data_IF_823111038298
#
_entry.id   IF_823111038298
#
_cell.length_a   1.000
_cell.length_b   1.000
_cell.length_c   1.000
_cell.angle_alpha   90.00
_cell.angle_beta   90.00
_cell.angle_gamma   90.00
#
_symmetry.space_group_name_H-M   'P 1'
#
loop_
_entity.id
_entity.type
_entity.pdbx_description
1 polymer ?
#
# COMPACT_ATOMS: atom_id res chain seq x y z
N UNK A 1 20.79 16.60 7.05
CA UNK A 1 19.82 15.58 7.58
C UNK A 1 18.57 14.72 6.25
N UNK A 2 18.50 13.83 6.00
CA UNK A 2 17.63 13.65 5.42
C UNK A 2 16.63 14.48 4.37
N UNK A 3 16.82 14.55 3.11
CA UNK A 3 15.90 15.54 2.30
C UNK A 3 14.32 14.96 2.53
N UNK A 4 14.38 13.92 2.26
CA UNK A 4 13.12 13.35 2.99
C UNK A 4 12.26 13.72 3.98
N UNK A 5 12.83 13.99 4.58
CA UNK A 5 12.14 15.01 6.04
C UNK A 5 11.39 16.31 5.47
N UNK A 6 12.12 17.20 4.94
CA UNK A 6 11.30 18.68 4.01
C UNK A 6 10.08 17.74 3.11
N UNK A 7 9.99 16.68 2.67
CA UNK A 7 9.43 16.16 2.17
C UNK A 7 7.51 15.99 3.00
N UNK A 8 8.15 15.24 3.91
CA UNK A 8 7.29 15.09 4.82
C UNK A 8 6.49 16.42 5.59
N UNK A 9 7.55 17.15 5.97
CA UNK A 9 7.07 18.59 6.71
C UNK A 9 6.24 19.04 5.72
N UNK A 10 6.28 18.74 4.29
CA UNK A 10 5.24 19.86 3.18
C UNK A 10 4.02 18.98 3.12
N UNK A 11 4.01 17.33 3.33
CA UNK A 11 2.90 16.36 3.67
C UNK A 11 2.52 17.35 4.07
N UNK A 12 2.88 16.85 5.63
CA UNK A 12 2.17 17.52 7.21
C UNK A 12 1.01 18.85 6.73
N UNK A 13 2.33 19.64 6.16
CA UNK A 13 1.46 20.80 5.90
C UNK A 13 0.27 21.05 4.96
N UNK A 14 0.23 20.69 3.82
CA UNK A 14 -0.94 20.21 2.56
C UNK A 14 -1.40 19.51 2.90
N UNK A 15 -1.57 18.38 3.24
CA UNK A 15 -2.44 16.92 3.37
C UNK A 15 -1.83 16.32 1.86
N UNK A 16 -2.50 14.81 2.10
CA UNK A 16 -2.79 14.09 0.88
C UNK A 16 -3.22 14.43 -0.15
N UNK A 17 -3.25 14.08 -1.57
CA UNK A 17 -3.87 14.31 -2.68
C UNK A 17 -3.41 15.76 -3.26
N UNK A 18 -2.46 16.84 -2.68
CA UNK A 18 -2.29 18.38 -2.89
C UNK A 18 -1.09 18.51 -4.15
N UNK A 19 -1.21 18.94 -5.04
CA UNK A 19 -0.38 19.50 -5.88
C UNK A 19 0.71 20.14 -5.20
N UNK A 20 0.39 21.24 -4.10
CA UNK A 20 0.98 22.54 -3.86
C UNK A 20 2.14 21.97 -3.32
N UNK A 21 2.80 20.53 -2.66
CA UNK A 21 4.23 20.47 -2.07
C UNK A 21 4.83 20.27 -3.57
N UNK A 22 4.79 19.85 -4.63
CA UNK A 22 5.60 19.85 -5.89
C UNK A 22 5.72 20.99 -6.48
N UNK A 23 4.68 21.80 -6.49
CA UNK A 23 4.76 23.40 -7.21
C UNK A 23 6.00 24.08 -6.21
N UNK A 24 5.70 23.99 -5.24
CA UNK A 24 6.49 25.04 -4.32
C UNK A 24 8.11 24.44 -4.17
N UNK A 25 8.31 23.22 -4.62
CA UNK A 25 9.96 22.92 -4.54
C UNK A 25 10.51 22.54 -5.97
N UNK A 26 9.80 23.21 -6.81
CA UNK A 26 9.86 23.10 -8.08
C UNK A 26 10.43 24.58 -8.66
N UNK A 27 9.63 25.25 -7.64
CA UNK A 27 9.70 26.91 -7.71
C UNK A 27 11.26 27.10 -7.23
N UNK A 28 10.95 27.02 -5.62
CA UNK A 28 11.96 27.04 -4.66
C UNK A 28 13.53 25.99 -4.97
N UNK A 29 13.61 25.40 -6.42
CA UNK A 29 14.89 24.38 -6.25
C UNK A 29 14.87 22.88 -5.76
N UNK A 30 14.60 23.16 -4.26
CA UNK A 30 14.52 21.75 -3.33
C UNK A 30 13.65 21.85 -2.36
N UNK A 31 13.16 21.18 -1.81
CA UNK A 31 12.40 20.96 -0.55
C UNK A 31 12.93 21.69 0.49
N UNK A 32 14.34 21.19 0.64
CA UNK A 32 14.74 22.22 1.79
C UNK A 32 14.89 23.51 1.43
N UNK A 33 15.39 24.30 0.28
CA UNK A 33 15.62 25.89 -0.42
C UNK A 33 14.08 26.04 0.53
N UNK A 34 13.31 25.28 -0.03
CA UNK A 34 11.86 25.75 0.38
C UNK A 34 11.57 26.02 1.89
N UNK A 35 12.26 24.98 2.75
CA UNK A 35 12.30 25.25 4.53
C UNK A 35 12.97 26.00 5.19
N UNK A 36 14.25 26.41 4.25
CA UNK A 36 15.10 27.50 4.84
C UNK A 36 14.92 28.71 4.45
N UNK A 37 13.82 28.81 3.20
CA UNK A 37 13.23 30.25 2.75
C UNK A 37 12.43 30.96 3.82
N UNK A 38 11.78 29.81 4.51
CA UNK A 38 11.22 30.32 5.92
C UNK A 38 9.47 31.17 5.31
N UNK A 39 9.00 32.10 6.07
CA UNK A 39 7.92 32.66 6.06
C UNK A 39 7.71 33.62 4.21
N UNK A 40 8.80 34.54 4.48
CA UNK A 40 9.35 35.14 3.68
C UNK A 40 9.40 34.68 2.20
N UNK A 41 9.77 33.75 2.20
CA UNK A 41 9.83 32.99 0.62
C UNK A 41 8.43 32.54 0.64
N UNK A 42 8.05 31.67 1.71
CA UNK A 42 6.64 30.75 1.52
C UNK A 42 5.61 32.18 1.20
N UNK A 43 5.53 33.20 2.01
CA UNK A 43 4.40 33.95 1.18
C UNK A 43 4.06 34.88 -0.04
N UNK A 44 5.58 34.93 -0.39
CA UNK A 44 5.67 35.00 -1.89
C UNK A 44 5.09 34.44 -3.29
N UNK A 45 4.62 33.03 -2.53
CA UNK A 45 3.85 32.35 -3.61
C UNK A 45 1.88 32.16 -3.52
N UNK A 46 1.87 33.47 -4.27
CA UNK A 46 0.86 34.10 -4.30
C UNK A 46 -0.90 32.80 -3.82
N UNK A 47 -0.46 31.52 -4.66
CA UNK A 47 -1.17 30.13 -4.32
C UNK A 47 -1.17 29.65 -2.88
N UNK A 48 -0.29 29.88 -2.29
CA UNK A 48 -0.58 29.09 -1.01
C UNK A 48 -1.05 30.35 0.21
N UNK A 49 -2.43 29.53 0.75
CA UNK A 49 -3.39 30.61 1.63
C UNK A 49 -2.52 30.94 3.19
N UNK A 50 -3.21 31.57 3.80
CA UNK A 50 -2.79 31.83 5.22
C UNK A 50 -3.17 30.55 6.09
N UNK A 51 -3.96 29.58 5.84
CA UNK A 51 -3.74 28.66 6.45
C UNK A 51 -2.86 27.41 6.08
N UNK A 52 -2.51 27.33 5.10
CA UNK A 52 -1.65 26.65 4.86
C UNK A 52 0.21 26.98 5.07
N UNK A 53 0.16 28.73 5.15
CA UNK A 53 1.42 29.21 5.87
C UNK A 53 1.62 28.78 7.26
N UNK A 54 0.39 29.65 7.48
CA UNK A 54 0.30 28.79 9.03
C UNK A 54 0.66 27.48 9.39
N UNK A 55 0.06 26.32 8.90
CA UNK A 55 0.52 24.83 9.06
C UNK A 55 1.55 24.65 8.67
N UNK A 56 2.39 25.76 7.66
CA UNK A 56 4.10 24.99 7.17
C UNK A 56 4.64 25.34 8.39
N UNK A 57 4.36 26.94 9.38
CA UNK A 57 4.88 27.04 10.42
C UNK A 57 5.20 26.20 11.53
N UNK A 58 3.56 26.09 11.65
CA UNK A 58 3.41 25.28 12.81
C UNK A 58 4.03 23.60 12.66
N UNK A 59 4.42 23.02 11.20
CA UNK A 59 4.80 21.59 11.64
C UNK A 59 6.78 21.78 11.24
N UNK A 60 7.36 21.20 12.23
CA UNK A 60 8.74 21.28 12.34
C UNK A 60 9.47 19.74 11.60
N UNK A 61 10.28 20.58 10.93
CA UNK A 61 11.43 19.21 10.83
C UNK A 61 11.26 18.00 11.82
N UNK A 62 11.08 18.55 13.04
CA UNK A 62 11.62 17.43 13.78
C UNK A 62 10.73 16.55 14.43
N UNK A 63 9.44 17.07 13.96
CA UNK A 63 8.47 15.72 13.76
C UNK A 63 8.47 14.96 12.76
N UNK A 64 8.86 15.72 11.39
CA UNK A 64 9.31 15.12 9.89
C UNK A 64 10.48 13.99 10.23
N UNK A 65 11.52 14.27 10.51
CA UNK A 65 12.41 13.42 11.00
C UNK A 65 11.89 11.85 11.70
N UNK A 66 11.48 12.30 13.50
CA UNK A 66 10.41 11.34 14.33
C UNK A 66 10.11 10.53 13.16
N UNK A 67 9.17 11.03 12.21
CA UNK A 67 8.01 10.07 11.58
C UNK A 67 8.71 9.20 10.19
N UNK A 68 9.28 9.90 9.67
CA UNK A 68 10.73 8.63 8.66
C UNK A 68 11.40 7.75 9.87
N UNK A 69 12.26 8.13 10.78
CA UNK A 69 12.74 7.28 11.86
C UNK A 69 11.38 5.98 12.40
N UNK A 70 10.44 6.71 12.24
CA UNK A 70 9.21 5.36 13.07
C UNK A 70 8.85 4.70 11.32
N UNK A 71 8.83 5.06 10.42
CA UNK A 71 9.02 4.15 8.85
C UNK A 71 9.92 3.23 8.77
N UNK A 72 11.12 3.43 8.91
CA UNK A 72 12.23 3.13 8.64
C UNK A 72 12.23 1.82 10.06
N UNK A 73 12.17 2.33 10.99
CA UNK A 73 12.12 0.98 11.98
C UNK A 73 10.98 0.01 11.46
N UNK A 74 9.85 0.56 10.69
CA UNK A 74 8.99 -0.64 10.80
C UNK A 74 9.20 -1.31 9.51
N UNK A 75 10.13 -1.17 8.75
CA UNK A 75 10.53 -1.21 7.31
C UNK A 75 10.10 -1.17 6.76
N UNK A 76 9.41 0.23 6.36
CA UNK A 76 8.88 0.39 5.49
C UNK A 76 9.84 1.59 4.70
N UNK A 77 9.65 1.69 3.51
CA UNK A 77 10.13 2.91 2.11
C UNK A 77 9.21 3.60 2.53
N UNK A 78 10.51 5.03 1.94
CA UNK A 78 9.76 6.20 2.20
C UNK A 78 9.91 6.92 0.61
N UNK A 79 10.01 7.15 -0.03
CA UNK A 79 9.80 7.78 -1.83
C UNK A 79 9.61 9.42 -1.56
N UNK A 80 10.24 10.10 -2.30
CA UNK A 80 9.82 11.62 -2.63
C UNK A 80 9.98 11.77 -4.23
N UNK A 81 9.32 12.96 -4.42
CA UNK A 81 9.42 12.87 -6.15
C UNK A 81 10.83 12.76 -6.41
N UNK A 82 12.08 13.60 -5.44
CA UNK A 82 13.32 13.52 -5.97
C UNK A 82 13.97 12.53 -5.41
N UNK A 83 13.48 11.25 -4.82
CA UNK A 83 14.38 9.72 -4.50
C UNK A 83 14.03 8.73 -5.60
N UNK A 84 15.37 8.74 -5.84
CA UNK A 84 15.45 7.39 -6.85
C UNK A 84 14.69 5.73 -6.74
N UNK A 85 13.94 5.53 -7.36
CA UNK A 85 13.02 4.43 -7.10
C UNK A 85 10.99 5.08 -7.06
N UNK A 86 11.36 6.04 -6.97
CA UNK A 86 9.85 6.75 -6.93
C UNK A 86 9.38 6.44 -8.42
N UNK A 87 8.22 6.04 -8.91
CA UNK A 87 7.62 5.86 -9.90
C UNK A 87 7.26 7.10 -10.77
N UNK A 88 7.96 6.69 -12.08
CA UNK A 88 8.19 7.50 -12.97
C UNK A 88 6.48 8.44 -13.60
N UNK A 89 5.92 7.31 -13.86
CA UNK A 89 4.58 7.75 -14.29
C UNK A 89 3.48 8.12 -13.10
N UNK A 90 3.89 8.21 -11.80
CA UNK A 90 3.28 8.97 -10.91
C UNK A 90 3.96 9.88 -10.58
N UNK A 91 5.08 10.72 -11.05
CA UNK A 91 5.64 11.70 -11.38
C UNK A 91 5.13 12.67 -11.98
N UNK A 92 4.86 12.06 -13.22
CA UNK A 92 4.10 12.80 -14.17
C UNK A 92 2.54 13.79 -14.32
N UNK A 93 1.96 12.89 -12.88
CA UNK A 93 0.49 12.91 -13.27
C UNK A 93 0.45 14.61 -12.19
N UNK A 94 -0.90 15.50 -12.65
CA UNK A 94 -0.94 16.14 -11.99
C UNK A 94 -0.55 17.05 -10.53
N UNK A 95 -0.85 15.92 -9.58
CA UNK A 95 -0.77 15.90 -8.50
C UNK A 95 0.06 14.80 -7.78
N UNK A 96 1.31 14.92 -8.19
CA UNK A 96 2.33 13.97 -7.89
C UNK A 96 2.29 13.61 -5.93
N UNK A 97 2.21 12.32 -5.39
CA UNK A 97 2.34 12.52 -3.84
C UNK A 97 3.88 13.11 -4.02
N UNK A 98 3.61 13.95 -2.35
CA UNK A 98 5.22 14.55 -1.84
C UNK A 98 5.86 13.60 -1.48
N UNK A 99 4.98 12.46 -0.58
CA UNK A 99 5.82 11.12 0.18
C UNK A 99 4.53 10.17 -0.29
N UNK A 100 5.41 9.26 -0.63
CA UNK A 100 4.96 7.25 -0.84
C UNK A 100 5.39 6.55 0.14
N UNK A 101 4.81 6.40 1.14
CA UNK A 101 5.00 4.80 1.89
C UNK A 101 5.11 3.82 1.47
N UNK A 102 5.77 2.77 1.40
CA UNK A 102 5.94 1.59 0.60
C UNK A 102 6.02 0.28 1.78
N UNK A 103 5.59 -0.89 1.76
CA UNK A 103 5.72 -1.83 2.41
C UNK A 103 6.07 -2.68 1.51
N UNK A 104 7.34 -3.42 0.94
CA UNK A 104 7.35 -4.74 0.27
C UNK A 104 8.19 -4.11 -0.60
N UNK A 105 8.27 -4.57 -2.17
CA UNK A 105 9.08 -4.16 -3.60
C UNK A 105 7.99 -3.31 -4.30
N UNK A 106 8.35 -2.18 -4.92
CA UNK A 106 7.52 -1.99 -6.49
C UNK A 106 8.26 -2.57 -7.45
N UNK A 107 7.43 -2.31 -8.55
CA UNK A 107 7.59 -2.87 -9.66
C UNK A 107 8.57 -1.96 -10.17
N UNK A 108 9.73 -2.71 -11.17
CA UNK A 108 10.50 -1.44 -11.76
C UNK A 108 10.17 -0.45 -12.59
N UNK A 109 9.98 0.78 -13.06
CA UNK A 109 9.69 1.83 -13.26
C UNK A 109 10.25 1.49 -14.82
N UNK A 110 11.13 1.16 -15.07
CA UNK A 110 11.73 1.17 -16.25
C UNK A 110 11.62 -0.10 -17.28
N UNK A 111 11.33 -0.78 -16.57
CA UNK A 111 10.85 -1.74 -17.37
C UNK A 111 9.74 -3.02 -17.64
N UNK A 112 8.62 -2.79 -16.33
CA UNK A 112 7.44 -3.37 -15.76
C UNK A 112 6.45 -3.04 -16.91
N UNK A 113 5.30 -3.22 -17.07
CA UNK A 113 4.23 -2.82 -17.57
C UNK A 113 3.43 -2.75 -16.25
N UNK A 114 2.97 -1.87 -15.88
CA UNK A 114 1.92 -1.88 -14.61
C UNK A 114 0.45 -1.63 -15.37
N UNK A 115 -0.35 -2.56 -14.83
CA UNK A 115 -1.65 -2.09 -14.89
C UNK A 115 -2.71 -2.37 -14.02
N UNK A 116 -3.46 -1.26 -14.05
CA UNK A 116 -4.61 -0.44 -12.95
C UNK A 116 -5.74 -1.34 -13.36
N UNK A 117 -5.80 -2.43 -11.81
CA UNK A 117 -7.41 -3.33 -12.04
C UNK A 117 -8.57 -3.00 -11.77
N UNK A 118 -9.53 -2.45 -11.65
CA UNK A 118 -10.27 -1.98 -10.67
C UNK A 118 -11.77 -2.47 -11.17
N UNK A 119 -12.83 -1.88 -10.20
CA UNK A 119 -13.87 -2.32 -10.30
C UNK A 119 -15.05 -2.31 -9.25
N UNK A 120 -16.14 -2.54 -9.23
CA UNK A 120 -17.08 -2.43 -7.97
C UNK A 120 -16.78 -3.51 -6.79
N UNK A 121 -17.29 -2.95 -5.68
CA UNK A 121 -17.35 -4.24 -4.11
C UNK A 121 -18.21 -5.00 -4.34
N UNK A 122 -19.17 -5.14 -5.10
CA UNK A 122 -20.38 -5.95 -5.30
C UNK A 122 -20.40 -6.86 -6.31
N UNK A 123 -19.51 -7.08 -6.65
CA UNK A 123 -19.08 -8.20 -8.38
C UNK A 123 -19.89 -9.07 -8.31
N UNK A 124 -20.47 -8.93 -9.80
CA UNK A 124 -21.20 -11.13 -10.10
C UNK A 124 -19.90 -11.33 -10.50
N UNK A 125 -20.37 -12.86 -10.99
CA UNK A 125 -19.46 -14.11 -11.17
C UNK A 125 -18.73 -13.50 -12.30
N UNK A 126 -19.18 -13.08 -13.50
CA UNK A 126 -18.51 -12.51 -14.74
C UNK A 126 -17.40 -11.31 -14.41
N UNK A 127 -17.74 -10.58 -13.39
CA UNK A 127 -16.50 -9.71 -13.36
C UNK A 127 -15.65 -10.04 -12.20
N UNK A 128 -16.36 -10.68 -11.02
CA UNK A 128 -14.66 -11.43 -10.64
C UNK A 128 -13.48 -12.23 -11.29
N UNK A 129 -14.82 -13.15 -11.98
CA UNK A 129 -13.64 -14.18 -12.51
C UNK A 129 -12.92 -13.53 -13.97
N UNK A 130 -13.57 -12.50 -14.68
CA UNK A 130 -12.50 -11.70 -15.71
C UNK A 130 -11.21 -10.88 -14.88
N UNK A 131 -11.50 -10.29 -13.86
CA UNK A 131 -10.61 -9.89 -12.86
C UNK A 131 -9.95 -10.97 -12.45
N UNK A 132 -9.92 -11.91 -12.10
CA UNK A 132 -8.84 -12.81 -11.89
C UNK A 132 -8.00 -13.17 -12.89
N UNK A 133 -8.52 -13.74 -13.53
CA UNK A 133 -8.73 -14.45 -15.01
C UNK A 133 -7.06 -13.43 -16.22
N UNK A 134 -7.70 -12.19 -16.21
CA UNK A 134 -6.77 -11.51 -16.95
C UNK A 134 -6.17 -10.60 -15.84
N UNK A 135 -5.92 -10.70 -14.81
CA UNK A 135 -4.75 -10.66 -13.62
C UNK A 135 -3.87 -11.62 -13.72
N UNK A 136 -4.51 -12.95 -14.15
CA UNK A 136 -3.32 -14.10 -14.21
C UNK A 136 -2.84 -14.10 -14.97
N UNK A 137 -3.24 -13.90 -15.91
CA UNK A 137 -2.64 -13.89 -17.79
C UNK A 137 -1.52 -13.19 -17.80
N UNK A 138 -1.67 -11.39 -17.19
CA UNK A 138 -0.91 -10.21 -17.41
C UNK A 138 0.23 -10.39 -16.11
N UNK A 139 0.07 -11.07 -14.97
CA UNK A 139 0.83 -11.53 -14.56
C UNK A 139 2.10 -12.38 -15.47
N UNK A 140 1.47 -13.39 -15.57
CA UNK A 140 2.40 -14.50 -16.46
C UNK A 140 2.96 -13.90 -17.59
N UNK A 141 2.80 -12.93 -18.29
CA UNK A 141 3.36 -11.97 -19.33
C UNK A 141 4.52 -10.86 -19.01
N UNK A 142 4.58 -10.91 -17.37
CA UNK A 142 5.32 -10.14 -16.53
C UNK A 142 5.03 -8.51 -16.03
N UNK A 143 3.97 -8.57 -16.63
CA UNK A 143 2.99 -7.17 -16.31
C UNK A 143 2.51 -7.16 -14.92
N UNK A 144 3.09 -6.17 -13.99
CA UNK A 144 2.83 -5.84 -12.83
C UNK A 144 0.91 -5.23 -12.31
N UNK A 145 0.33 -5.92 -11.74
CA UNK A 145 -0.91 -5.48 -11.22
C UNK A 145 -1.58 -4.24 -10.13
N UNK A 146 -1.48 -3.00 -10.21
CA UNK A 146 -1.85 -2.48 -9.38
C UNK A 146 -3.54 -2.30 -9.21
N UNK A 147 -4.28 -2.41 -8.45
CA UNK A 147 -5.09 -2.14 -7.81
C UNK A 147 -5.28 -1.62 -5.97
N UNK A 148 -6.67 -1.52 -5.82
CA UNK A 148 -6.87 -0.72 -4.26
C UNK A 148 -6.72 -1.41 -2.98
N UNK A 149 -6.97 -2.97 -3.47
CA UNK A 149 -7.07 -4.06 -2.03
C UNK A 149 -8.48 -3.40 -1.47
N UNK A 150 -9.50 -3.12 -1.71
CA UNK A 150 -11.08 -3.35 -1.68
C UNK A 150 -11.21 -5.09 -2.01
N UNK A 151 -12.72 -5.30 -1.14
CA UNK A 151 -13.38 -6.04 -1.25
C UNK A 151 -13.60 -6.21 -3.21
N UNK A 152 -14.02 -7.25 -3.54
CA UNK A 152 -14.70 -7.40 -5.20
C UNK A 152 -13.79 -7.65 -6.19
N UNK A 153 -13.38 -7.28 -7.10
CA UNK A 153 -12.67 -6.79 -8.32
C UNK A 153 -11.54 -6.86 -8.00
N UNK A 154 -11.28 -5.47 -6.91
CA UNK A 154 -9.72 -5.41 -6.66
C UNK A 154 -9.14 -6.78 -5.96
N UNK A 155 -9.73 -7.68 -4.74
CA UNK A 155 -9.58 -8.94 -4.35
C UNK A 155 -9.23 -9.64 -5.21
N UNK A 156 -9.81 -10.22 -5.83
CA UNK A 156 -9.61 -10.98 -7.69
C UNK A 156 -8.78 -10.58 -8.47
N UNK A 157 -8.45 -9.41 -8.49
CA UNK A 157 -7.22 -9.03 -9.99
C UNK A 157 -6.08 -9.02 -8.26
N UNK A 158 -5.92 -9.14 -7.26
CA UNK A 158 -4.43 -9.61 -7.06
C UNK A 158 -3.77 -10.33 -6.50
N UNK A 159 -5.34 -11.98 -6.34
CA UNK A 159 -5.79 -12.86 -6.21
C UNK A 159 -4.93 -13.42 -7.45
N UNK A 160 -5.23 -12.98 -9.03
CA UNK A 160 -4.96 -13.34 -10.22
C UNK A 160 -3.18 -13.33 -10.44
N UNK A 161 -3.50 -11.97 -9.92
CA UNK A 161 -1.65 -11.60 -9.78
C UNK A 161 -1.28 -12.42 -9.00
N UNK A 162 -1.40 -13.02 -8.23
CA UNK A 162 -0.20 -13.54 -7.13
C UNK A 162 -0.64 -15.45 -7.84
N UNK A 163 -1.74 -15.82 -8.19
CA UNK A 163 -1.59 -16.74 -8.73
C UNK A 163 -1.09 -17.03 -10.22
N UNK A 164 -0.52 -16.29 -10.74
CA UNK A 164 -0.15 -15.96 -11.97
C UNK A 164 1.64 -16.00 -11.77
N UNK A 165 1.82 -16.06 -10.67
CA UNK A 165 3.87 -15.00 -10.03
C UNK A 165 3.95 -14.31 -10.29
N UNK A 166 3.49 -12.91 -10.79
CA UNK A 166 3.53 -11.97 -11.19
C UNK A 166 3.55 -11.14 -9.56
N UNK A 167 3.71 -9.58 -9.89
CA UNK A 167 4.08 -9.27 -8.93
C UNK A 167 2.21 -7.76 -8.94
N UNK A 168 2.29 -8.05 -7.67
CA UNK A 168 0.81 -6.87 -7.57
C UNK A 168 1.16 -5.87 -6.31
N UNK A 169 0.54 -4.56 -6.50
CA UNK A 169 0.68 -3.38 -5.67
C UNK A 169 -0.96 -2.91 -5.02
N UNK A 170 -1.08 -2.83 -3.93
CA UNK A 170 -2.11 -2.78 -3.12
C UNK A 170 -2.08 -1.28 -2.74
N UNK A 171 -2.64 0.17 -3.40
CA UNK A 171 -2.33 1.21 -2.80
C UNK A 171 -3.74 1.57 -1.93
N UNK A 172 -3.14 1.96 -0.64
CA UNK A 172 -3.78 2.11 0.24
C UNK A 172 -4.84 3.45 0.94
N UNK A 173 -5.89 3.80 1.47
CA UNK A 173 -6.29 4.97 1.71
C UNK A 173 -6.51 5.16 2.50
N UNK A 174 -5.47 5.17 3.66
CA UNK A 174 -5.24 4.83 5.28
C UNK A 174 -3.60 4.87 5.12
N UNK A 175 -2.98 4.77 6.85
CA UNK A 175 -1.54 4.52 7.05
C UNK A 175 -1.72 3.11 6.95
N UNK A 176 -0.33 2.79 6.81
CA UNK A 176 0.22 1.73 6.06
C UNK A 176 -0.39 0.43 7.75
N UNK A 177 0.06 1.13 8.63
CA UNK A 177 0.25 0.22 9.87
C UNK A 177 -1.67 0.65 10.53
N UNK A 178 -2.32 1.15 9.91
CA UNK A 178 -3.71 1.75 10.08
C UNK A 178 -4.41 -0.11 10.00
N UNK A 179 -5.14 -0.29 11.02
CA UNK A 179 -6.50 -1.40 10.61
C UNK A 179 -7.46 -1.65 9.80
N UNK A 180 -7.34 -1.09 8.22
CA UNK A 180 -7.92 -0.80 7.99
C UNK A 180 -8.91 -2.00 6.77
N UNK A 181 -10.02 -2.71 6.75
CA UNK A 181 -10.72 -3.82 6.06
C UNK A 181 -9.66 -5.27 6.44
N UNK A 182 -10.29 -5.65 7.95
CA UNK A 182 -9.59 -6.68 8.25
C UNK A 182 -9.60 -8.00 7.52
N UNK A 183 -11.11 -8.19 7.05
CA UNK A 183 -11.05 -9.45 5.68
C UNK A 183 -10.12 -9.44 4.74
N UNK A 184 -9.55 -8.66 4.39
CA UNK A 184 -8.35 -8.50 3.34
C UNK A 184 -7.27 -8.71 3.98
N UNK A 185 -6.77 -8.65 5.89
CA UNK A 185 -5.71 -9.02 5.88
C UNK A 185 -4.72 -9.35 5.53
N UNK A 186 -5.24 -10.51 5.31
CA UNK A 186 -4.42 -12.20 4.62
C UNK A 186 -4.27 -11.80 3.27
N UNK A 187 -4.98 -11.72 2.56
CA UNK A 187 -4.76 -10.69 0.97
C UNK A 187 -3.41 -9.54 1.14
N UNK A 188 -3.63 -9.05 1.85
CA UNK A 188 -2.44 -7.65 2.03
C UNK A 188 -0.93 -8.36 2.21
N UNK A 189 -0.95 -9.87 3.47
CA UNK A 189 -0.01 -10.23 3.89
C UNK A 189 0.63 -11.68 2.52
N UNK A 190 -0.51 -12.23 1.64
CA UNK A 190 -0.27 -12.81 0.36
C UNK A 190 0.33 -11.37 -0.86
N UNK A 191 0.05 -10.78 -0.89
CA UNK A 191 0.67 -9.61 -1.50
C UNK A 191 2.08 -9.69 -1.35
N UNK A 192 2.59 -9.07 -0.45
CA UNK A 192 3.59 -8.66 0.51
C UNK A 192 4.53 -10.13 0.15
N UNK A 193 4.45 -11.20 0.52
CA UNK A 193 4.73 -12.50 0.62
C UNK A 193 4.97 -13.09 -1.02
N UNK A 194 4.20 -12.77 -1.52
CA UNK A 194 4.85 -12.63 -3.79
C UNK A 194 5.35 -11.60 -4.03
N UNK A 195 6.17 -10.90 -3.50
CA UNK A 195 7.03 -9.75 -3.31
C UNK A 195 6.38 -8.27 -4.24
N UNK A 196 5.16 -8.34 -3.84
CA UNK A 196 4.51 -7.46 -3.64
C UNK A 196 4.72 -5.90 -3.14
N UNK A 197 3.54 -5.50 -3.66
CA UNK A 197 3.79 -3.71 -2.22
C UNK A 197 2.35 -3.92 -1.94
N UNK A 198 2.83 -2.93 -0.77
CA UNK A 198 1.66 -2.29 0.00
C UNK A 198 2.00 -0.32 0.01
N UNK A 199 1.03 0.28 -0.49
CA UNK A 199 1.69 1.79 -0.97
C UNK A 199 0.26 2.71 -0.30
N UNK A 200 0.99 3.79 0.45
CA UNK A 200 0.14 4.88 0.39
C UNK A 200 0.60 6.55 0.08
N UNK A 201 0.03 7.24 0.40
CA UNK A 201 0.27 8.60 0.72
C UNK A 201 -0.17 9.07 2.20
N UNK A 202 -0.60 8.48 2.82
CA UNK A 202 -1.14 9.04 4.09
C UNK A 202 -0.12 8.73 5.08
N UNK A 203 0.26 9.43 5.86
CA UNK A 203 1.25 9.13 7.06
C UNK A 203 0.99 7.54 7.81
N UNK A 204 1.69 7.30 8.55
CA UNK A 204 1.68 6.37 9.57
C UNK A 204 0.12 6.84 10.85
N UNK A 205 -0.47 5.61 10.90
CA UNK A 205 -1.45 5.40 11.73
C UNK A 205 -2.75 6.25 11.34
N UNK A 206 -2.84 6.62 10.02
CA UNK A 206 -3.46 7.73 9.63
C UNK A 206 -5.10 7.16 9.12
N UNK A 207 -6.40 7.33 10.01
CA UNK A 207 -7.50 6.67 9.23
C UNK A 207 -8.19 7.05 8.27
N UNK A 208 -8.78 5.82 7.85
CA UNK A 208 -9.75 6.28 6.39
C UNK A 208 -10.51 7.45 6.39
N UNK A 209 -10.63 8.30 6.17
CA UNK A 209 -10.85 9.89 6.03
C UNK A 209 -11.95 9.68 4.58
N UNK A 210 -13.08 10.83 4.74
CA UNK A 210 -13.79 11.07 3.90
C UNK A 210 -12.85 11.27 2.74
N UNK A 211 -13.57 11.33 1.67
CA UNK A 211 -12.58 11.44 0.14
C UNK A 211 -11.17 11.06 0.11
N UNK A 212 -11.15 9.78 0.96
CA UNK A 212 -9.68 9.03 0.77
C UNK A 212 -9.83 7.92 -0.36
N UNK A 213 -10.83 7.46 -0.58
CA UNK A 213 -11.11 6.81 -1.68
C UNK A 213 -10.89 7.44 -2.93
N UNK A 214 -11.06 8.46 -3.18
CA UNK A 214 -10.95 9.14 -4.58
C UNK A 214 -9.64 9.72 -4.82
N UNK A 215 -9.06 10.35 -3.45
CA UNK A 215 -7.80 10.94 -3.53
C UNK A 215 -6.81 9.71 -3.73
N UNK A 216 -6.77 8.35 -3.39
CA UNK A 216 -5.86 7.57 -3.28
C UNK A 216 -5.96 6.81 -4.95
N UNK A 217 -7.48 6.93 -5.43
CA UNK A 217 -7.82 6.16 -6.70
C UNK A 217 -6.71 6.70 -7.72
N UNK A 218 -6.29 8.01 -7.99
CA UNK A 218 -5.44 8.83 -8.50
C UNK A 218 -4.03 8.23 -8.74
N UNK A 219 -4.26 7.43 -7.37
CA UNK A 219 -2.28 6.36 -7.42
C UNK A 219 -2.42 5.32 -8.11
N UNK A 220 -3.72 4.55 -8.15
CA UNK A 220 -3.71 3.46 -8.98
C UNK A 220 -3.48 3.73 -10.30
N UNK A 221 -4.01 4.71 -11.29
CA UNK A 221 -3.73 4.82 -12.36
C UNK A 221 -2.70 5.94 -12.89
N UNK A 222 -2.04 6.56 -11.63
CA UNK A 222 -0.77 7.21 -11.88
C UNK A 222 0.39 6.30 -11.93
N UNK A 223 0.34 5.23 -11.09
CA UNK A 223 1.46 3.96 -11.51
C UNK A 223 1.10 2.60 -12.19
N UNK A 224 0.28 3.21 -13.43
CA UNK A 224 -0.11 2.06 -14.10
C UNK A 224 -0.03 3.01 -15.70
N UNK A 225 0.31 2.52 -16.66
CA UNK A 225 -0.12 2.56 -18.06
C UNK A 225 -1.35 2.34 -18.52
N UNK A 226 -1.77 1.72 -18.20
CA UNK A 226 -3.19 1.52 -18.20
C UNK A 226 -4.28 1.25 -16.92
N UNK A 227 -5.90 1.17 -17.30
CA UNK A 227 -6.60 1.23 -16.08
C UNK A 227 -7.72 -0.36 -17.21
N UNK A 228 -7.90 -1.44 -16.35
CA UNK A 228 -8.83 -2.00 -16.75
C UNK A 228 -9.82 -2.24 -15.38
N UNK A 229 -11.51 -1.69 -16.36
CA UNK A 229 -11.92 -1.59 -15.75
C UNK A 229 -12.95 -2.85 -15.96
N UNK A 230 -12.81 -3.76 -14.50
CA UNK A 230 -13.71 -5.22 -15.13
C UNK A 230 -15.26 -5.33 -14.98
N UNK A 231 -15.27 -4.24 -13.68
CA UNK A 231 -17.21 -4.58 -13.60
C UNK A 231 -17.44 -2.82 -13.14
N UNK A 232 -18.37 -2.32 -13.23
CA UNK A 232 -19.13 -1.22 -12.63
C UNK A 232 -20.14 -0.80 -13.55
N UNK A 233 -21.37 -0.72 -12.90
CA UNK A 233 -22.48 -0.09 -12.30
C UNK A 233 -22.40 1.56 -13.09
N UNK A 234 -23.46 1.96 -12.68
CA UNK A 234 -23.05 3.51 -13.87
C UNK A 234 -22.74 4.27 -12.29
N UNK A 235 -22.98 3.95 -11.25
CA UNK A 235 -22.69 4.91 -10.59
C UNK A 235 -21.40 4.52 -9.20
N UNK A 236 -20.31 4.13 -9.69
CA UNK A 236 -19.27 2.88 -9.33
C UNK A 236 -18.25 3.87 -8.80
N UNK A 237 -17.66 3.88 -7.49
CA UNK A 237 -16.63 4.59 -7.91
C UNK A 237 -15.24 4.10 -8.74
N UNK A 238 -15.28 3.07 -9.39
CA UNK A 238 -14.34 2.55 -10.29
C UNK A 238 -14.01 3.34 -11.41
N UNK A 239 -15.10 3.86 -11.79
CA UNK A 239 -15.50 4.77 -12.95
C UNK A 239 -14.30 6.38 -12.40
N UNK A 240 -14.61 6.57 -11.19
CA UNK A 240 -13.53 8.18 -10.74
C UNK A 240 -11.91 7.42 -10.84
N UNK A 241 -11.62 6.62 -11.49
CA UNK A 241 -10.30 5.73 -11.68
C UNK A 241 -9.80 5.82 -13.14
N UNK A 242 -11.05 5.38 -13.97
CA UNK A 242 -10.84 5.38 -15.31
C UNK A 242 -10.70 6.83 -15.38
N UNK A 243 -11.57 8.50 -14.88
CA UNK A 243 -11.35 9.47 -15.22
C UNK A 243 -10.12 9.70 -15.15
N UNK A 244 -9.38 9.22 -13.86
CA UNK A 244 -7.96 9.71 -13.54
C UNK A 244 -6.81 9.45 -14.15
N UNK A 245 -7.25 7.80 -15.37
CA UNK A 245 -6.76 7.35 -16.07
C UNK A 245 -6.65 8.29 -17.17
N UNK A 246 -7.46 8.75 -18.11
CA UNK A 246 -8.01 9.10 -18.96
C UNK A 246 -7.24 11.14 -19.00
N UNK A 247 -7.34 11.37 -17.91
CA UNK A 247 -6.73 13.17 -17.44
C UNK A 247 -4.93 12.62 -17.16
N UNK A 248 -4.71 11.64 -16.61
CA UNK A 248 -3.28 11.19 -16.92
C UNK A 248 -2.64 10.70 -18.04
N UNK A 249 -3.38 10.84 -19.04
CA UNK A 249 -2.80 10.06 -20.63
C UNK A 249 -2.75 8.71 -20.41
N UNK A 250 -3.35 7.90 -19.80
CA UNK A 250 -3.43 6.16 -19.14
C UNK A 250 -4.73 5.67 -20.28
N UNK A 251 -4.36 4.70 -20.94
CA UNK A 251 -5.12 3.96 -21.43
C UNK A 251 -6.02 3.12 -20.96
N UNK A 252 -7.61 3.22 -21.12
CA UNK A 252 -8.88 2.64 -20.58
C UNK A 252 -9.35 1.62 -21.18
N UNK A 253 -9.04 0.59 -20.25
CA UNK A 253 -9.70 -0.69 -21.16
C UNK A 253 -11.12 -1.20 -20.22
N UNK A 254 -12.01 -1.79 -20.70
CA UNK A 254 -13.36 -2.26 -20.29
C UNK A 254 -13.86 -3.57 -20.35
N UNK A 255 -13.85 -4.83 -18.86
CA UNK A 255 -14.73 -5.52 -19.78
C UNK A 255 -15.95 -5.92 -19.79
N UNK A 256 -16.85 -6.31 -20.37
CA UNK A 256 -18.39 -6.20 -20.59
C UNK A 256 -19.01 -7.76 -20.19
N UNK A 257 -19.90 -8.27 -19.90
CA UNK A 257 -20.06 -9.50 -19.47
C UNK A 257 -22.03 -9.33 -19.89
N UNK A 258 -22.80 -10.07 -19.73
CA UNK A 258 -23.76 -10.29 -20.65
C UNK A 258 -24.84 -9.49 -19.41
N UNK A 259 -24.55 -9.33 -18.12
CA UNK A 259 -25.13 -8.23 -17.06
C UNK A 259 -25.13 -6.87 -17.41
N UNK A 260 -25.91 -6.40 -18.24
CA UNK A 260 -25.44 -5.17 -18.90
C UNK A 260 -26.13 -3.59 -17.61
N UNK A 261 -26.47 -4.16 -16.75
CA UNK A 261 -27.00 -3.69 -15.47
C UNK A 261 -25.64 -3.05 -14.50
N UNK A 262 -24.84 -4.22 -14.08
CA UNK A 262 -23.67 -4.45 -13.65
C UNK A 262 -22.65 -3.87 -14.31
N UNK A 263 -22.54 -3.86 -15.63
CA UNK A 263 -21.61 -3.06 -16.35
C UNK A 263 -22.20 -2.15 -17.31
N UNK A 264 -23.20 -1.45 -17.09
CA UNK A 264 -23.47 -0.04 -17.56
C UNK A 264 -22.65 0.79 -17.59
N UNK A 265 -21.53 1.20 -16.78
CA UNK A 265 -20.26 2.04 -16.77
C UNK A 265 -19.59 1.70 -17.34
N UNK A 266 -19.45 0.38 -17.80
CA UNK A 266 -18.32 -0.24 -18.37
C UNK A 266 -18.64 0.15 -20.25
N UNK A 267 -19.90 -0.05 -20.35
CA UNK A 267 -20.50 0.15 -21.92
C UNK A 267 -20.72 1.88 -21.56
N UNK A 268 -21.00 2.33 -20.57
CA UNK A 268 -20.34 4.05 -20.80
C UNK A 268 -19.12 4.79 -21.69
N UNK A 269 -18.26 3.73 -20.71
CA UNK A 269 -16.71 4.17 -21.14
C UNK A 269 -16.32 3.60 -22.40
N UNK A 270 -16.77 2.39 -22.92
CA UNK A 270 -16.75 1.88 -24.11
C UNK A 270 -17.40 3.02 -25.19
N UNK A 271 -18.50 3.55 -25.06
CA UNK A 271 -19.44 4.44 -25.44
C UNK A 271 -18.05 5.62 -25.85
N UNK A 272 -17.54 6.02 -24.89
CA UNK A 272 -16.74 7.10 -24.94
C UNK A 272 -15.04 6.60 -25.11
N UNK A 273 -14.87 5.65 -25.93
CA UNK A 273 -13.75 5.56 -26.57
C UNK A 273 -12.84 4.70 -25.81
N UNK A 274 -13.11 3.68 -24.59
CA UNK A 274 -12.98 3.14 -23.77
C UNK A 274 -12.85 1.79 -24.90
N UNK A 275 -10.94 0.94 -24.45
CA UNK A 275 -10.88 -0.43 -25.41
C UNK A 275 -12.04 -1.53 -24.95
N UNK A 276 -12.61 -2.71 -25.90
CA UNK A 276 -13.39 -3.44 -24.97
C UNK A 276 -12.20 -4.62 -25.08
N UNK A 277 -12.27 -5.05 -23.92
CA UNK A 277 -10.81 -6.45 -24.07
C UNK A 277 -11.92 -7.69 -23.40
N UNK A 278 -11.44 -9.00 -23.55
CA UNK A 278 -11.68 -10.25 -23.06
C UNK A 278 -10.20 -10.60 -22.77
N UNK A 279 -9.53 -10.27 -23.08
CA UNK A 279 -7.87 -11.34 -23.00
C UNK A 279 -7.27 -10.18 -21.88
N UNK A 280 -5.61 -10.69 -21.52
CA UNK A 280 -5.18 -9.61 -21.55
C UNK A 280 -3.85 -9.58 -22.51
N UNK A 281 -4.13 -10.36 -23.31
CA UNK A 281 -3.51 -9.98 -24.83
C UNK A 281 -3.73 -8.99 -25.27
N UNK A 282 -5.00 -8.65 -25.29
CA UNK A 282 -5.66 -7.07 -25.96
C UNK A 282 -5.10 -6.27 -25.31
N UNK A 283 -4.87 -6.11 -23.93
CA UNK A 283 -4.65 -5.12 -23.12
C UNK A 283 -3.28 -5.00 -23.56
N UNK A 284 -2.18 -5.73 -23.88
CA UNK A 284 -0.77 -6.11 -24.27
C UNK A 284 -0.12 -5.59 -25.38
N UNK A 285 -1.18 -5.39 -26.19
CA UNK A 285 -0.69 -4.66 -27.28
C UNK A 285 -1.26 -3.85 -27.52
N UNK A 286 -1.72 -2.69 -26.44
CA UNK A 286 -1.46 -1.12 -26.42
C UNK A 286 -0.16 -1.08 -26.36
N UNK A 287 0.88 -2.13 -25.45
CA UNK A 287 2.14 -1.83 -25.05
C UNK A 287 3.28 -2.48 -25.75
N UNK A 288 2.83 -2.85 -27.07
CA UNK A 288 4.13 -3.59 -28.10
C UNK A 288 4.84 -3.37 -27.80
N UNK A 289 5.30 -1.90 -27.93
CA UNK A 289 6.68 -1.12 -28.39
C UNK A 289 7.44 -0.85 -27.20
N UNK A 290 6.84 -0.78 -25.83
CA UNK A 290 7.42 -1.00 -24.20
C UNK A 290 7.82 -2.71 -23.99
N UNK A 291 6.93 -3.29 -24.28
CA UNK A 291 7.31 -4.78 -24.29
C UNK A 291 8.56 -5.06 -24.87
N UNK A 292 8.81 -4.90 -26.09
CA UNK A 292 10.04 -5.28 -26.77
C UNK A 292 11.31 -4.29 -25.98
N UNK A 293 11.30 -3.46 -25.45
CA UNK A 293 11.98 -2.62 -24.98
C UNK A 293 12.28 -3.48 -23.97
N UNK A 294 11.31 -3.20 -22.92
CA UNK A 294 11.81 -4.22 -21.74
C UNK A 294 11.98 -5.62 -21.55
N UNK A 295 11.78 -6.43 -22.19
CA UNK A 295 12.33 -7.35 -22.72
C UNK A 295 13.74 -7.36 -23.16
N UNK A 296 14.15 -6.56 -24.21
CA UNK A 296 15.52 -6.04 -24.58
C UNK A 296 16.24 -6.06 -23.50
N UNK A 297 16.48 -5.03 -22.66
CA UNK A 297 16.66 -4.77 -21.49
C UNK A 297 17.00 -5.58 -20.23
N UNK A 298 15.73 -6.83 -19.88
CA UNK A 298 15.96 -7.99 -19.59
C UNK A 298 17.03 -8.60 -20.20
N UNK A 299 16.80 -9.45 -21.14
CA UNK A 299 18.12 -9.93 -21.54
C UNK A 299 19.73 -9.31 -21.04
N UNK A 300 19.44 -7.68 -21.40
CA UNK A 300 20.90 -7.35 -21.23
C UNK A 300 21.62 -7.60 -20.36
N UNK A 301 20.31 -7.62 -18.98
CA UNK A 301 20.77 -7.50 -17.72
C UNK A 301 21.08 -8.89 -17.51
N UNK A 302 20.49 -9.86 -17.83
CA UNK A 302 20.68 -11.24 -17.55
C UNK A 302 21.97 -11.83 -18.21
N UNK A 303 22.24 -11.53 -19.15
CA UNK A 303 23.81 -11.55 -19.94
C UNK A 303 25.11 -10.89 -19.09
N UNK A 304 24.58 -9.70 -18.79
CA UNK A 304 25.92 -9.10 -17.97
C UNK A 304 25.88 -9.65 -16.45
N UNK A 305 24.91 -9.96 -16.22
CA UNK A 305 24.96 -10.90 -14.38
C UNK A 305 25.37 -12.47 -14.70
N UNK A 306 25.58 -12.61 -15.90
CA UNK A 306 25.97 -14.26 -16.19
C UNK A 306 27.75 -13.57 -16.52
N UNK A 307 27.71 -12.33 -17.69
CA UNK A 307 29.29 -12.10 -17.42
C UNK A 307 30.09 -11.66 -15.85
N UNK A 308 29.24 -11.41 -14.82
CA UNK A 308 30.21 -11.31 -13.56
C UNK A 308 30.96 -12.11 -13.35
N UNK A 309 32.37 -12.43 -12.81
CA UNK A 309 31.98 -13.43 -12.66
C UNK A 309 32.18 -14.03 -11.06
N UNK A 310 31.79 -14.86 -10.65
CA UNK A 310 31.23 -15.34 -9.39
C UNK A 310 32.39 -14.89 -8.18
N UNK A 311 31.61 -14.05 -7.41
CA UNK A 311 32.27 -13.49 -6.17
C UNK A 311 32.98 -14.91 -5.58
N UNK A 312 33.87 -15.07 -5.34
CA UNK A 312 34.56 -16.57 -5.00
C UNK A 312 33.96 -16.39 -3.49
N UNK A 313 33.15 -17.03 -2.66
CA UNK A 313 32.47 -16.97 -1.60
C UNK A 313 34.10 -17.73 -0.53
N UNK A 314 34.46 -17.17 -0.31
CA UNK A 314 35.81 -17.65 0.74
C UNK A 314 35.02 -18.54 1.77
N UNK A 315 34.69 -19.70 1.24
CA UNK A 315 34.55 -20.94 2.41
C UNK A 315 35.67 -20.88 3.37
N UNK A 316 35.34 -20.18 4.67
CA UNK A 316 36.52 -20.39 5.75
C UNK A 316 35.52 -21.78 6.29
N UNK A 317 36.71 -22.96 6.17
CA UNK A 317 36.40 -23.82 6.38
C UNK A 317 36.28 -23.81 8.67
N UNK A 318 34.80 -24.64 8.43
CA UNK A 318 34.33 -24.80 10.11
C UNK A 318 35.58 -25.43 10.79
N UNK A 319 36.03 -25.19 11.86
CA UNK A 319 37.16 -25.91 12.56
C UNK A 319 36.24 -26.71 13.72
N UNK A 320 37.09 -27.90 13.80
CA UNK A 320 36.54 -28.60 14.84
C UNK A 320 36.02 -28.72 16.26
N UNK A 321 35.61 -27.69 16.54
CA UNK A 321 35.74 -27.02 17.72
C UNK A 321 33.73 -26.78 17.87
N UNK A 322 33.39 -26.60 16.52
CA UNK A 322 31.95 -26.52 16.15
C UNK A 322 31.24 -28.02 16.71
N UNK A 323 31.91 -28.54 16.52
CA UNK A 323 31.30 -30.33 16.07
C UNK A 323 31.28 -30.72 17.94
N UNK A 324 31.99 -30.37 18.87
CA UNK A 324 31.96 -30.78 20.51
C UNK A 324 30.39 -30.11 21.27
N UNK A 325 30.25 -28.86 20.58
CA UNK A 325 28.75 -28.29 21.17
C UNK A 325 27.40 -29.07 20.42
N UNK A 326 27.55 -29.60 19.72
CA UNK A 326 26.17 -30.10 19.08
C UNK A 326 25.59 -31.35 19.38
N UNK A 327 26.73 -32.11 20.18
CA UNK A 327 26.58 -33.61 21.14
C UNK A 327 25.94 -33.19 22.46
N UNK A 328 26.24 -32.09 22.84
CA UNK A 328 25.59 -31.86 24.52
C UNK A 328 24.35 -31.16 24.70
N UNK A 329 23.62 -31.08 23.75
CA UNK A 329 21.74 -31.12 23.85
C UNK A 329 21.19 -31.73 23.79
N UNK A 330 21.24 -33.10 24.28
CA UNK A 330 19.75 -33.61 24.54
C UNK A 330 19.69 -34.71 25.45
N UNK A 331 19.08 -33.33 26.73
CA UNK A 331 18.18 -33.54 27.77
C UNK A 331 17.10 -32.98 27.53
N UNK A 332 15.53 -33.72 27.97
CA UNK A 332 14.63 -33.24 27.47
C UNK A 332 14.16 -32.07 28.20
N UNK A 333 13.22 -30.78 27.77
CA UNK A 333 12.99 -29.59 27.97
C UNK A 333 12.51 -29.82 29.39
N UNK A 334 12.52 -29.30 30.38
CA UNK A 334 11.56 -28.57 31.51
C UNK A 334 10.49 -28.13 30.70
N UNK A 335 9.32 -27.86 31.22
CA UNK A 335 8.32 -26.85 30.78
C UNK A 335 8.60 -25.66 30.99
N UNK A 336 8.73 -24.80 30.20
CA UNK A 336 8.79 -23.10 30.13
C UNK A 336 8.17 -22.42 30.95
N UNK A 337 8.33 -21.62 32.22
CA UNK A 337 7.46 -21.15 33.00
C UNK A 337 6.72 -19.55 31.99
N UNK A 338 5.09 -19.99 32.62
CA UNK A 338 4.25 -19.37 31.77
C UNK A 338 4.73 -18.25 32.21
N UNK A 339 5.08 -17.23 30.81
CA UNK A 339 5.29 -15.79 30.40
C UNK A 339 3.89 -14.96 31.48
N UNK A 340 3.96 -14.67 32.78
CA UNK A 340 3.32 -13.99 33.36
C UNK A 340 2.48 -12.69 32.52
N UNK A 341 1.22 -12.81 32.50
CA UNK A 341 0.58 -11.51 31.92
C UNK A 341 0.68 -10.13 32.84
N UNK A 342 0.82 -9.06 31.75
CA UNK A 342 0.92 -7.69 32.38
C UNK A 342 0.37 -7.29 33.17
N UNK A 343 0.46 -6.32 33.96
CA UNK A 343 -0.20 -6.02 35.19
C UNK A 343 -1.84 -5.56 34.86
N UNK A 344 -1.72 -4.72 33.89
CA UNK A 344 -2.81 -4.20 32.92
C UNK A 344 -3.77 -5.76 32.12
N UNK A 345 -2.97 -6.32 31.18
CA UNK A 345 -3.83 -7.35 30.85
C UNK A 345 -4.48 -8.54 32.07
N UNK A 346 -4.04 -8.84 33.66
CA UNK A 346 -4.89 -9.08 34.37
C UNK A 346 -5.44 -8.33 35.32
N UNK A 347 -6.02 -6.86 34.86
CA UNK A 347 -6.66 -6.10 35.66
C UNK A 347 -7.61 -5.97 34.44
N UNK A 348 -7.85 -5.97 32.83
CA UNK A 348 -8.61 -6.47 32.55
C UNK A 348 -9.54 -7.86 32.27
N UNK A 349 -8.68 -9.11 32.24
CA UNK A 349 -9.09 -10.38 32.43
C UNK A 349 -9.92 -10.61 33.63
N UNK A 350 -9.53 -9.94 34.84
CA UNK A 350 -10.38 -9.77 36.10
C UNK A 350 -11.52 -8.99 35.89
N UNK A 351 -11.53 -8.06 35.15
CA UNK A 351 -12.99 -7.23 34.37
C UNK A 351 -13.89 -7.96 33.39
N UNK A 352 -13.32 -9.00 33.07
CA UNK A 352 -14.39 -9.78 31.99
C UNK A 352 -15.20 -11.44 32.43
N UNK A 353 -15.88 -11.08 31.75
CA UNK A 353 -16.78 -12.69 32.57
C UNK A 353 -17.45 -12.97 31.82
N UNK A 354 -18.29 -13.73 31.80
CA UNK A 354 -18.85 -15.04 30.66
C UNK A 354 -19.97 -13.86 29.09
N UNK A 355 -20.15 -12.94 29.56
CA UNK A 355 -21.00 -11.60 28.45
C UNK A 355 -20.28 -10.87 27.62
N UNK A 356 -20.20 -10.51 26.86
CA UNK A 356 -19.24 -9.95 25.91
C UNK A 356 -19.37 -8.38 26.47
N UNK A 357 -18.28 -7.86 26.95
CA UNK A 357 -17.85 -6.97 27.59
C UNK A 357 -17.90 -5.61 25.93
N UNK A 358 -17.91 -4.42 25.98
CA UNK A 358 -17.29 -3.33 25.17
C UNK A 358 -15.88 -2.85 25.61
N UNK A 359 -15.14 -2.56 25.00
CA UNK A 359 -13.50 -2.28 25.39
C UNK A 359 -13.79 -0.87 26.64
N UNK A 360 -14.77 0.07 25.98
CA UNK A 360 -14.89 1.27 26.49
C UNK A 360 -15.34 0.95 27.84
N UNK A 361 -16.40 0.00 28.21
CA UNK A 361 -16.82 -0.39 29.35
C UNK A 361 -15.74 -1.10 30.36
N UNK A 362 -14.18 -1.81 29.67
CA UNK A 362 -13.82 -2.06 30.51
C UNK A 362 -12.70 -1.18 30.62
N UNK A 363 -12.42 0.18 29.96
CA UNK A 363 -11.95 1.52 30.44
C UNK A 363 -11.89 1.97 31.52
N UNK A 364 -13.91 2.24 31.88
CA UNK A 364 -14.14 2.74 33.19
C UNK A 364 -14.55 2.01 33.66
N UNK A 365 -13.79 0.47 34.00
CA UNK A 365 -14.14 -0.49 35.10
C UNK A 365 -13.00 -0.95 35.60
N UNK A 366 -11.39 -0.25 34.62
CA UNK A 366 -10.26 -0.76 34.89
C UNK A 366 -9.55 0.56 35.30
N UNK A 367 -9.90 1.60 34.64
CA UNK A 367 -9.50 2.87 35.09
C UNK A 367 -8.41 3.10 34.10
N UNK A 368 -7.90 1.97 33.28
CA UNK A 368 -6.76 2.19 32.03
C UNK A 368 -7.35 3.35 30.96
N UNK A 369 -5.77 3.58 30.19
CA UNK A 369 -6.37 4.53 29.20
C UNK A 369 -7.26 3.18 28.17
N UNK A 370 -7.40 3.95 27.18
CA UNK A 370 -8.09 3.39 25.72
C UNK A 370 -6.87 2.08 25.77
N UNK A 371 -5.38 3.25 25.29
CA UNK A 371 -4.13 2.18 24.34
C UNK A 371 -4.00 1.47 25.46
N UNK A 372 -3.99 1.51 26.42
CA UNK A 372 -3.26 0.44 27.69
C UNK A 372 -4.20 -1.09 27.83
N UNK A 373 -5.87 -0.34 27.63
CA UNK A 373 -7.05 -1.84 27.43
C UNK A 373 -6.95 -2.68 26.18
N UNK A 374 -6.51 -1.84 24.84
CA UNK A 374 -6.26 -2.58 24.00
C UNK A 374 -5.38 -3.48 23.83
N UNK A 375 -4.19 -2.72 24.59
CA UNK A 375 -2.47 -3.74 24.40
C UNK A 375 -3.02 -4.77 25.18
N UNK A 376 -3.54 -4.57 26.70
CA UNK A 376 -3.90 -5.79 27.07
C UNK A 376 -4.68 -6.54 26.73
N UNK A 377 -5.79 -5.83 26.22
CA UNK A 377 -6.93 -7.07 24.95
C UNK A 377 -6.25 -7.91 24.36
N UNK A 378 -5.11 -7.11 23.37
CA UNK A 378 -3.94 -7.94 22.57
C UNK A 378 -3.83 -9.14 22.92
N UNK A 379 -2.80 -8.77 24.24
CA UNK A 379 -2.14 -9.73 24.80
C UNK A 379 -2.79 -10.84 25.53
N UNK A 380 -4.29 -10.58 25.71
CA UNK A 380 -4.90 -12.04 26.31
C UNK A 380 -5.40 -13.04 24.97
N UNK A 381 -5.95 -12.23 23.70
CA UNK A 381 -6.17 -12.49 22.99
C UNK A 381 -4.98 -13.46 22.28
N UNK A 382 -3.85 -13.26 21.95
CA UNK A 382 -2.67 -14.00 21.40
C UNK A 382 -2.34 -15.31 22.19
N UNK A 383 -2.62 -15.02 24.25
CA UNK A 383 -2.73 -16.12 24.55
C UNK A 383 -3.76 -17.17 24.55
N UNK A 384 -5.26 -16.35 23.88
CA UNK A 384 -6.49 -17.17 24.14
C UNK A 384 -6.63 -17.13 25.12
N UNK A 385 -6.71 -16.53 25.86
CA UNK A 385 -7.41 -16.05 27.30
C UNK A 385 -8.63 -15.20 27.36
N UNK A 386 -9.03 -14.83 25.94
CA UNK A 386 -10.33 -13.99 25.67
C UNK A 386 -10.71 -14.41 24.54
N UNK A 387 -12.11 -14.32 24.09
CA UNK A 387 -13.27 -14.49 22.49
C UNK A 387 -13.11 -12.88 22.14
N UNK A 388 -12.75 -12.75 21.05
CA UNK A 388 -13.71 -11.11 21.00
C UNK A 388 -14.62 -11.62 20.05
N UNK A 389 -15.57 -10.22 19.61
CA UNK A 389 -16.80 -10.52 19.24
C UNK A 389 -16.97 -9.23 18.28
N UNK A 390 -17.56 -9.16 17.26
CA UNK A 390 -18.01 -7.40 16.70
C UNK A 390 -18.21 -6.20 17.40
N UNK A 391 -18.50 -5.29 17.01
CA UNK A 391 -18.67 -4.87 17.94
C UNK A 391 -17.34 -4.04 19.02
N UNK A 392 -16.21 -4.61 19.33
CA UNK A 392 -15.54 -4.64 19.86
C UNK A 392 -15.29 -4.95 21.68
N UNK A 393 -16.18 -6.09 21.48
CA UNK A 393 -16.90 -6.64 22.70
C UNK A 393 -16.16 -8.28 22.76
N UNK A 394 -15.33 -8.36 24.22
CA UNK A 394 -14.70 -9.32 24.87
C UNK A 394 -15.18 -9.88 26.04
N UNK A 395 -15.12 -11.24 25.56
CA UNK A 395 -15.22 -12.28 26.72
C UNK A 395 -14.15 -12.86 27.57
N UNK A 396 -14.14 -13.74 28.44
CA UNK A 396 -12.87 -14.49 28.90
C UNK A 396 -13.66 -15.77 28.11
N UNK A 397 -12.47 -16.42 27.78
CA UNK A 397 -12.28 -17.77 27.52
C UNK A 397 -12.02 -18.71 28.50
N UNK A 398 -13.16 -19.72 28.24
CA UNK A 398 -12.94 -20.95 29.73
C UNK A 398 -11.48 -21.73 29.43
#
# INVERSE_FOLDING_TARGET
MDARVYWIWLQNAFGAGSAKPVQLVRRAGSAEALFRGGIGLWSSFTFVSDRELAAMSAYGVREAEAALDYCLRLGQQVYTPDTPGYPDLLREIYNPPAVLYVRGTLPDASGDIAIGVVGTRKAGKAGLRAAREISYELAQEGAAVISGGALGIDSEAHRGAIDGRGRTVAVLPCGLDYPYLMDNANLRREILDSGGALVTEYPMQTPVQRGAFQTRNRLISGMAHGVLVAEAPKKSGALITARYAAEQNREVFVFIGEDTAAFAGCIGLAADGAARIRTAEDILRAFSAQRKSARTALLRQAAENVARPARRVRVVPLSDSAAEAAEAEKTPAAPQPEAGLSADAQRVLASLGGEPKHAAVLEAETGLSAGSVLAALTELELLGKIRSYPGQRFTKSD
#
